data_IF_519045357171
#
_entry.id   IF_519045357171
#
_cell.length_a   1.000
_cell.length_b   1.000
_cell.length_c   1.000
_cell.angle_alpha   90.00
_cell.angle_beta   90.00
_cell.angle_gamma   90.00
#
_symmetry.space_group_name_H-M   'P 1'
#
loop_
_entity.id
_entity.type
_entity.pdbx_description
1 polymer ?
#
# COMPACT_ATOMS: atom_id res chain seq x y z
N UNK A 1 -19.01 -13.20 3.43
CA UNK A 1 -19.12 -11.74 3.71
C UNK A 1 -17.96 -10.86 4.14
N UNK A 2 -16.77 -11.60 4.07
CA UNK A 2 -15.65 -10.71 4.44
C UNK A 2 -14.72 -10.21 3.10
N UNK A 3 -15.20 -10.93 2.24
CA UNK A 3 -15.09 -10.13 0.77
C UNK A 3 -14.86 -9.25 0.23
N UNK A 4 -16.65 -8.20 0.68
CA UNK A 4 -16.96 -6.71 0.56
C UNK A 4 -16.37 -6.17 1.04
N UNK A 5 -15.97 -6.31 2.52
CA UNK A 5 -15.78 -5.96 3.48
C UNK A 5 -14.10 -5.28 3.14
N UNK A 6 -12.87 -6.27 2.70
CA UNK A 6 -12.11 -6.22 2.26
C UNK A 6 -11.67 -5.49 1.17
N UNK A 7 -12.55 -5.65 0.01
CA UNK A 7 -12.62 -4.87 -0.99
C UNK A 7 -12.97 -3.37 -0.81
N UNK A 8 -13.93 -3.35 -0.23
CA UNK A 8 -14.19 -2.20 0.02
C UNK A 8 -13.24 -1.28 0.96
N UNK A 9 -12.59 -1.70 1.71
CA UNK A 9 -11.21 -1.34 2.60
C UNK A 9 -10.47 -0.98 1.75
N UNK A 10 -9.72 -1.93 0.71
CA UNK A 10 -8.75 -1.42 -0.23
C UNK A 10 -9.13 -0.80 -0.91
N UNK A 11 -10.39 -0.61 -1.58
CA UNK A 11 -10.77 0.72 -2.33
C UNK A 11 -10.57 2.18 -1.72
N UNK A 12 -10.87 1.72 -0.35
CA UNK A 12 -11.48 3.39 0.40
C UNK A 12 -9.71 3.59 0.50
N UNK A 13 -8.54 2.81 0.84
CA UNK A 13 -7.49 3.10 1.11
C UNK A 13 -6.77 3.39 -0.46
N UNK A 14 -7.28 3.20 -1.63
CA UNK A 14 -6.71 3.37 -2.74
C UNK A 14 -7.17 4.64 -3.24
N UNK A 15 -8.29 4.65 -3.02
CA UNK A 15 -8.49 6.43 -3.09
C UNK A 15 -7.95 7.53 -2.05
N UNK A 16 -7.59 6.82 -1.16
CA UNK A 16 -7.07 7.62 -0.25
C UNK A 16 -5.28 8.21 -0.76
N UNK A 17 -4.72 7.40 -1.10
CA UNK A 17 -3.47 7.02 -1.53
C UNK A 17 -3.46 7.41 -2.73
N UNK A 18 -4.10 7.60 -3.57
CA UNK A 18 -4.30 8.47 -5.02
C UNK A 18 -4.58 10.08 -4.44
N UNK A 19 -3.55 10.55 -5.29
CA UNK A 19 -3.77 12.24 -5.33
C UNK A 19 -4.60 12.42 -6.10
N UNK A 20 -5.82 12.77 -5.44
CA UNK A 20 -6.93 13.45 -6.56
C UNK A 20 -6.28 14.77 -6.96
N UNK A 21 -5.49 14.99 -7.51
CA UNK A 21 -4.43 15.53 -8.12
C UNK A 21 -4.87 15.80 -9.64
N UNK A 22 -5.70 16.32 -10.07
CA UNK A 22 -6.75 16.29 -11.47
C UNK A 22 -7.95 16.42 -11.08
N UNK A 23 -8.40 18.26 -11.12
CA UNK A 23 -9.62 18.63 -10.87
C UNK A 23 -10.60 17.90 -11.14
N UNK A 24 -11.56 17.69 -10.04
CA UNK A 24 -12.74 17.29 -9.71
C UNK A 24 -13.33 18.72 -11.01
N UNK A 25 -13.25 18.86 -12.37
CA UNK A 25 -13.76 19.36 -12.97
C UNK A 25 -15.36 18.54 -13.39
N UNK A 26 -16.12 18.58 -12.35
CA UNK A 26 -17.51 18.12 -12.57
C UNK A 26 -17.87 19.56 -12.71
N UNK A 27 -18.16 20.15 -14.27
CA UNK A 27 -19.10 20.99 -14.53
C UNK A 27 -20.50 21.00 -13.91
N UNK A 28 -20.68 20.48 -12.85
CA UNK A 28 -21.93 21.18 -12.14
C UNK A 28 -22.31 22.07 -10.94
N UNK A 29 -23.36 22.82 -10.91
CA UNK A 29 -23.73 23.28 -9.58
C UNK A 29 -22.88 22.68 -8.27
N UNK A 30 -22.14 23.36 -7.64
CA UNK A 30 -21.09 22.92 -6.57
C UNK A 30 -20.15 22.21 -6.63
N UNK A 31 -19.65 22.00 -7.61
CA UNK A 31 -17.97 21.44 -7.69
C UNK A 31 -17.27 22.22 -6.50
N UNK A 32 -17.11 23.55 -6.40
CA UNK A 32 -16.18 24.19 -5.63
C UNK A 32 -16.33 23.84 -4.21
N UNK A 33 -17.78 23.68 -3.74
CA UNK A 33 -18.30 23.66 -2.29
C UNK A 33 -17.81 22.30 -2.10
N UNK A 34 -17.99 20.82 -2.73
CA UNK A 34 -17.53 19.76 -2.61
C UNK A 34 -16.39 19.89 -2.61
N UNK A 35 -15.32 20.36 -2.85
CA UNK A 35 -13.76 20.36 -2.48
C UNK A 35 -13.31 20.53 -1.39
N UNK A 36 -13.92 21.62 -0.68
CA UNK A 36 -13.90 22.85 -0.21
C UNK A 36 -14.10 21.99 1.53
N UNK A 37 -15.19 21.93 1.49
CA UNK A 37 -15.73 21.13 2.44
C UNK A 37 -15.21 19.99 3.33
N UNK A 38 -14.16 19.11 2.27
CA UNK A 38 -13.70 17.81 2.76
C UNK A 38 -12.46 17.62 3.65
N UNK A 39 -11.32 18.90 3.46
CA UNK A 39 -9.86 18.21 3.52
C UNK A 39 -9.78 18.30 5.57
N UNK A 40 -10.45 19.55 5.54
CA UNK A 40 -10.42 20.17 7.04
C UNK A 40 -11.47 19.66 7.68
N UNK A 41 -12.85 18.96 7.43
CA UNK A 41 -13.83 18.32 7.68
C UNK A 41 -13.22 16.88 8.24
N UNK A 42 -12.61 16.66 7.42
CA UNK A 42 -11.96 14.97 7.76
C UNK A 42 -11.12 15.01 8.26
N UNK A 43 -9.99 15.87 8.57
CA UNK A 43 -9.19 16.61 9.63
C UNK A 43 -9.38 16.60 10.98
N UNK A 44 -11.17 17.11 11.15
CA UNK A 44 -11.73 17.21 12.02
C UNK A 44 -12.17 16.11 12.62
N UNK A 45 -12.68 14.88 11.36
CA UNK A 45 -13.10 14.00 12.07
C UNK A 45 -11.72 12.83 12.21
N UNK A 46 -11.19 12.58 12.02
CA UNK A 46 -10.08 11.77 12.32
C UNK A 46 -9.43 12.51 13.47
N UNK A 47 -9.25 13.42 14.08
CA UNK A 47 -8.90 14.45 15.18
C UNK A 47 -10.26 13.44 16.20
N UNK A 48 -11.09 13.75 16.14
CA UNK A 48 -12.39 13.33 17.21
C UNK A 48 -12.18 11.53 17.20
N UNK A 49 -11.57 10.67 15.81
CA UNK A 49 -11.27 9.08 16.33
C UNK A 49 -9.88 9.55 16.67
N UNK A 50 -9.31 9.61 16.85
CA UNK A 50 -7.91 9.78 17.90
C UNK A 50 -8.60 10.36 19.60
N UNK A 51 -9.07 11.03 19.71
CA UNK A 51 -9.83 11.78 21.03
C UNK A 51 -10.53 10.03 21.66
N UNK A 52 -11.08 9.57 20.71
CA UNK A 52 -12.43 8.25 21.43
C UNK A 52 -11.06 7.23 21.60
N UNK A 53 -10.00 7.09 20.57
CA UNK A 53 -9.10 6.49 21.17
C UNK A 53 -8.37 6.43 22.07
N UNK A 54 -7.93 7.43 22.32
CA UNK A 54 -7.45 7.80 24.21
C UNK A 54 -8.92 7.46 25.11
N UNK A 55 -9.99 7.54 24.88
CA UNK A 55 -10.58 7.36 26.06
C UNK A 55 -10.40 5.31 25.92
N UNK A 56 -10.37 4.78 24.97
CA UNK A 56 -9.70 3.27 24.58
C UNK A 56 -8.42 2.61 25.79
N UNK A 57 -7.51 3.79 25.29
CA UNK A 57 -6.63 3.21 25.98
C UNK A 57 -6.66 3.74 27.29
N UNK A 58 -7.58 4.50 28.19
CA UNK A 58 -7.54 4.89 29.41
C UNK A 58 -7.92 3.61 30.20
N UNK A 59 -9.01 2.86 29.29
CA UNK A 59 -10.02 1.85 29.94
C UNK A 59 -8.55 0.38 29.41
N UNK A 60 -8.07 0.22 28.73
CA UNK A 60 -7.27 -0.84 28.50
C UNK A 60 -5.80 -0.34 28.01
N UNK A 61 -5.11 -0.15 29.25
CA UNK A 61 -3.76 0.36 28.51
C UNK A 61 -2.95 -0.78 27.83
N UNK A 62 -2.75 -2.01 28.62
CA UNK A 62 -2.05 -3.28 27.71
C UNK A 62 -2.11 -3.39 26.16
N UNK A 63 -3.64 -3.23 25.79
CA UNK A 63 -3.54 -2.91 24.30
C UNK A 63 -3.44 -1.83 23.76
N UNK A 64 -2.95 -0.77 24.16
CA UNK A 64 -2.54 0.33 23.51
C UNK A 64 -0.80 -0.01 23.78
N UNK A 65 -0.04 -0.31 24.70
CA UNK A 65 1.22 -0.57 24.79
C UNK A 65 1.35 -1.79 23.55
N UNK A 66 0.71 -2.76 23.41
CA UNK A 66 1.04 -3.22 22.10
C UNK A 66 0.87 -3.19 20.84
N UNK A 67 -0.05 -2.05 20.72
CA UNK A 67 -0.19 -1.33 19.32
C UNK A 67 0.62 -0.31 19.02
N UNK A 68 1.26 0.72 20.62
CA UNK A 68 2.38 1.36 20.13
C UNK A 68 3.84 0.98 19.58
N UNK A 69 3.89 -0.39 19.89
CA UNK A 69 4.92 -1.23 19.77
C UNK A 69 4.73 -1.62 18.44
N UNK A 70 4.18 -2.59 17.82
CA UNK A 70 3.72 -2.96 16.39
C UNK A 70 3.77 -1.46 15.67
N UNK A 71 3.06 -0.56 16.21
CA UNK A 71 3.14 0.55 15.12
C UNK A 71 4.74 1.15 14.54
N UNK A 72 5.06 0.76 16.24
CA UNK A 72 6.76 1.32 15.11
C UNK A 72 7.44 0.34 14.65
N UNK A 73 7.20 -0.91 14.92
CA UNK A 73 8.07 -1.90 14.06
C UNK A 73 7.40 -1.33 12.43
N UNK A 74 6.21 -1.69 12.17
CA UNK A 74 5.87 -1.06 10.71
C UNK A 74 5.92 0.06 10.59
N UNK A 75 6.59 1.44 11.19
CA UNK A 75 6.70 2.29 11.02
C UNK A 75 8.26 2.60 10.20
N UNK A 76 9.48 1.60 10.92
CA UNK A 76 10.46 1.58 9.90
C UNK A 76 10.76 0.85 8.99
N UNK A 77 9.88 -0.13 8.75
CA UNK A 77 9.34 -1.06 7.45
C UNK A 77 8.86 0.14 6.60
N UNK A 78 7.90 1.32 7.17
CA UNK A 78 7.19 2.15 5.70
C UNK A 78 8.65 2.88 5.52
N UNK A 79 9.39 3.24 6.30
CA UNK A 79 10.35 3.81 6.38
C UNK A 79 11.49 4.05 5.22
N UNK A 80 11.76 3.02 5.44
CA UNK A 80 12.18 1.76 4.40
C UNK A 80 12.18 1.75 3.00
N UNK A 81 10.98 1.43 3.29
CA UNK A 81 10.33 1.06 1.92
C UNK A 81 10.24 2.35 1.42
N UNK A 82 9.77 3.42 1.86
CA UNK A 82 9.86 4.87 0.96
C UNK A 82 11.06 5.21 0.62
N UNK A 83 12.30 4.62 0.99
CA UNK A 83 13.82 5.22 0.49
C UNK A 83 13.99 4.39 -0.37
N UNK A 84 13.47 2.90 -0.25
CA UNK A 84 14.11 2.11 -1.94
C UNK A 84 13.56 2.43 -2.69
N UNK A 85 11.82 2.82 -2.50
CA UNK A 85 11.24 3.31 -3.81
C UNK A 85 11.85 4.59 -3.95
N UNK A 86 12.54 5.81 -3.54
CA UNK A 86 13.17 6.85 -3.55
C UNK A 86 14.24 6.73 -4.78
N UNK A 87 15.24 5.62 -3.94
CA UNK A 87 16.45 5.22 -4.66
C UNK A 87 16.00 4.84 -6.43
N UNK A 88 15.05 3.78 -6.09
CA UNK A 88 14.87 3.39 -7.23
C UNK A 88 14.01 4.23 -8.32
N UNK A 89 13.46 4.95 -7.83
CA UNK A 89 13.08 6.77 -8.83
C UNK A 89 13.64 7.32 -9.11
N UNK A 90 14.88 7.36 -8.27
CA UNK A 90 15.96 8.19 -8.37
C UNK A 90 17.27 7.84 -9.44
N UNK A 91 17.22 6.60 -9.60
CA UNK A 91 18.24 5.88 -10.42
C UNK A 91 18.25 6.11 -11.79
N UNK A 92 17.12 6.16 -12.49
CA UNK A 92 16.31 6.19 -13.87
C UNK A 92 14.85 7.02 -14.14
N UNK A 93 15.09 7.98 -14.55
CA UNK A 93 14.11 9.02 -14.84
C UNK A 93 13.44 8.29 -15.92
N UNK A 94 11.93 8.06 -15.24
CA UNK A 94 10.54 8.19 -16.76
C UNK A 94 9.36 7.85 -15.83
N UNK A 95 9.19 8.13 -16.52
CA UNK A 95 7.38 8.52 -15.31
C UNK A 95 6.46 7.28 -15.21
N UNK A 96 5.64 7.01 -14.24
CA UNK A 96 4.67 6.45 -13.55
C UNK A 96 4.44 5.26 -14.78
N UNK A 97 4.65 3.72 -14.64
CA UNK A 97 3.73 2.61 -14.12
C UNK A 97 3.16 2.44 -13.17
N UNK A 98 2.19 2.22 -13.19
CA UNK A 98 1.05 1.63 -12.28
C UNK A 98 1.74 0.76 -10.60
N UNK A 99 1.66 1.20 -9.73
CA UNK A 99 2.16 -0.09 -8.94
C UNK A 99 1.68 -1.26 -8.76
N UNK A 100 2.13 -2.51 -9.14
CA UNK A 100 2.02 -3.72 -9.15
C UNK A 100 1.39 -4.25 -7.56
N UNK A 101 0.58 -4.42 -7.37
CA UNK A 101 0.61 -5.19 -6.35
C UNK A 101 1.64 -6.00 -5.55
N UNK A 102 1.58 -5.55 -4.20
CA UNK A 102 2.54 -6.49 -3.42
C UNK A 102 2.01 -8.01 -3.60
N UNK A 103 3.12 -8.56 -4.40
CA UNK A 103 3.05 -10.15 -4.47
C UNK A 103 3.06 -9.91 -3.08
N UNK A 104 1.99 -10.92 -2.48
CA UNK A 104 2.02 -11.51 -1.44
C UNK A 104 2.37 -13.04 -2.37
N UNK A 105 4.24 -13.03 -2.18
CA UNK A 105 4.97 -14.18 -2.50
C UNK A 105 5.16 -14.61 -1.37
N UNK A 106 4.13 -15.52 -0.54
CA UNK A 106 3.97 -16.68 -0.07
C UNK A 106 5.50 -17.46 -0.53
N UNK A 107 6.57 -17.35 -0.68
CA UNK A 107 7.47 -17.66 -1.79
C UNK A 107 9.16 -17.23 -1.16
N UNK A 108 9.62 -17.42 0.57
CA UNK A 108 10.05 -18.28 0.63
C UNK A 108 11.87 -17.88 -0.06
N UNK A 109 13.04 -18.31 1.02
CA UNK A 109 13.83 -18.26 1.10
C UNK A 109 14.70 -18.54 -0.37
N UNK A 110 14.52 -17.89 -1.63
CA UNK A 110 14.88 -17.92 -2.87
C UNK A 110 16.70 -18.68 -2.86
N UNK A 111 16.81 -20.00 -2.52
CA UNK A 111 18.40 -20.37 -3.00
C UNK A 111 18.95 -20.66 -3.92
N UNK A 112 17.72 -20.64 -5.09
CA UNK A 112 18.18 -21.43 -6.56
C UNK A 112 19.11 -20.23 -7.10
N UNK A 113 20.51 -20.89 -7.54
CA UNK A 113 21.03 -20.25 -8.44
C UNK A 113 20.43 -19.90 -9.71
N UNK A 114 21.70 -18.99 -10.80
CA UNK A 114 20.75 -19.05 -11.84
C UNK A 114 20.64 -20.36 -13.19
N UNK A 115 21.89 -21.20 -12.75
CA UNK A 115 22.05 -22.20 -13.00
C UNK A 115 21.20 -23.45 -13.11
N UNK A 116 20.33 -22.99 -11.44
CA UNK A 116 19.29 -24.14 -11.23
C UNK A 116 17.78 -23.99 -12.23
N UNK A 117 17.84 -22.68 -12.79
CA UNK A 117 16.59 -22.48 -13.81
C UNK A 117 16.67 -22.94 -15.29
N UNK A 118 17.74 -23.89 -15.75
CA UNK A 118 17.79 -23.98 -17.04
C UNK A 118 17.45 -25.17 -17.16
N UNK A 119 15.93 -25.09 -17.57
CA UNK A 119 15.59 -26.78 -18.08
C UNK A 119 16.71 -28.09 -18.81
N UNK A 120 16.97 -28.98 -18.15
CA UNK A 120 17.89 -29.96 -18.06
C UNK A 120 17.50 -31.27 -18.70
N UNK A 121 16.13 -31.10 -19.13
CA UNK A 121 15.99 -31.93 -20.39
C UNK A 121 16.28 -31.47 -21.72
N UNK A 122 17.06 -32.32 -22.51
CA UNK A 122 17.38 -32.32 -23.88
C UNK A 122 16.37 -33.47 -24.52
N UNK A 123 15.69 -33.24 -25.35
CA UNK A 123 14.32 -34.16 -26.18
C UNK A 123 15.70 -35.04 -27.36
N UNK A 124 15.11 -35.89 -27.63
CA UNK A 124 15.94 -37.20 -28.17
C UNK A 124 16.59 -36.10 -29.45
N UNK A 125 17.91 -36.15 -29.61
CA UNK A 125 18.46 -36.00 -30.59
C UNK A 125 17.91 -36.61 -32.35
N UNK A 126 17.70 -35.33 -33.31
CA UNK A 126 17.18 -35.84 -34.75
C UNK A 126 18.48 -36.80 -34.98
N UNK A 127 18.54 -37.84 -35.66
CA UNK A 127 19.53 -38.72 -36.43
C UNK A 127 19.74 -37.67 -37.49
N UNK A 128 21.28 -37.34 -37.57
CA UNK A 128 21.72 -36.81 -38.65
C UNK A 128 21.68 -37.73 -40.30
N UNK A 129 21.00 -37.19 -41.21
CA UNK A 129 20.94 -37.55 -41.99
C UNK A 129 20.78 -36.46 -42.78
#
# INVERSE_FOLDING_TARGET
MMFLIRTAFWISVLLLVLPLGGAMKGDGPNAEERASIDAMAALAAAGATISDMRSFCERQPDACDVGSKALQVMSDRARNGAAMIQDYLGSEGAPAAPAKAVSTATGGRDTLTPADRKPSWRGPGSPSA
#
